data_IF_461777398910
#
_entry.id   IF_461777398910
#
_cell.length_a   1.000
_cell.length_b   1.000
_cell.length_c   1.000
_cell.angle_alpha   90.00
_cell.angle_beta   90.00
_cell.angle_gamma   90.00
#
_symmetry.space_group_name_H-M   'P 1'
#
loop_
_entity.id
_entity.type
_entity.pdbx_description
1 polymer ?
#
# COMPACT_ATOMS: atom_id res chain seq x y z
N UNK A 1 34.20 -13.94 2.27
CA UNK A 1 33.42 -12.93 3.77
C UNK A 1 33.75 -13.89 5.10
N UNK A 2 33.54 -15.29 4.90
CA UNK A 2 33.28 -16.22 6.30
C UNK A 2 35.11 -16.66 5.92
N UNK A 3 36.06 -16.87 5.45
CA UNK A 3 37.39 -17.32 5.14
C UNK A 3 38.12 -16.06 5.75
N UNK A 4 37.41 -14.92 5.43
CA UNK A 4 38.64 -13.74 6.03
C UNK A 4 37.75 -13.63 7.31
N UNK A 5 36.56 -13.74 8.29
CA UNK A 5 36.49 -13.36 9.38
C UNK A 5 37.30 -14.76 10.17
N UNK A 6 37.49 -15.45 9.59
CA UNK A 6 38.26 -17.00 10.46
C UNK A 6 39.62 -16.60 10.28
N UNK A 7 40.20 -15.86 9.58
CA UNK A 7 41.38 -15.67 9.31
C UNK A 7 41.84 -14.55 10.05
N UNK A 8 41.41 -13.79 9.92
CA UNK A 8 41.46 -12.83 11.25
C UNK A 8 40.60 -12.30 12.55
N UNK A 9 39.81 -13.39 12.78
CA UNK A 9 39.85 -13.74 13.89
C UNK A 9 38.35 -13.18 14.35
N UNK A 10 37.35 -12.40 13.63
CA UNK A 10 36.57 -11.38 13.63
C UNK A 10 35.63 -12.06 14.19
N UNK A 11 34.72 -11.53 15.47
CA UNK A 11 33.66 -12.32 15.96
C UNK A 11 32.43 -12.16 15.18
N UNK A 12 31.18 -12.78 15.07
CA UNK A 12 30.65 -12.46 14.24
C UNK A 12 29.22 -11.84 15.50
N UNK A 13 29.63 -10.47 15.36
CA UNK A 13 28.56 -10.19 16.14
C UNK A 13 27.19 -10.33 15.64
N UNK A 14 26.62 -11.07 16.80
CA UNK A 14 25.45 -11.49 16.90
C UNK A 14 24.49 -10.64 17.66
N UNK A 15 23.94 -9.43 17.52
CA UNK A 15 23.00 -8.69 17.90
C UNK A 15 21.67 -9.17 17.83
N UNK A 16 21.40 -9.98 19.11
CA UNK A 16 20.26 -10.63 19.22
C UNK A 16 19.73 -9.25 20.01
N UNK A 17 18.73 -8.71 18.85
CA UNK A 17 17.49 -8.16 19.18
C UNK A 17 16.39 -9.03 19.87
N UNK A 18 16.41 -8.29 20.98
CA UNK A 18 14.89 -8.91 21.81
C UNK A 18 14.51 -8.56 21.59
N UNK A 19 13.05 -9.50 20.94
CA UNK A 19 11.79 -9.20 20.29
C UNK A 19 11.06 -9.32 20.96
N UNK A 20 10.31 -8.04 22.01
CA UNK A 20 9.10 -8.33 23.11
C UNK A 20 8.04 -8.60 21.92
N UNK A 21 7.28 -10.06 22.37
CA UNK A 21 6.08 -10.03 22.19
C UNK A 21 5.08 -9.05 22.18
N UNK A 22 4.73 -8.54 20.90
CA UNK A 22 3.68 -8.14 20.43
C UNK A 22 2.48 -8.46 21.15
N UNK A 23 1.61 -7.87 21.85
CA UNK A 23 0.27 -8.01 22.55
C UNK A 23 -0.76 -8.14 20.89
N UNK A 24 -1.50 -9.48 20.48
CA UNK A 24 -2.53 -9.45 19.90
C UNK A 24 -3.59 -8.00 19.69
N UNK A 25 -4.04 -7.80 18.78
CA UNK A 25 -4.83 -6.67 18.51
C UNK A 25 -6.14 -6.92 18.69
N UNK A 26 -6.84 -6.23 19.18
CA UNK A 26 -8.69 -6.86 19.14
C UNK A 26 -8.99 -7.33 17.62
N UNK A 27 -9.72 -7.93 17.18
CA UNK A 27 -10.76 -7.77 15.91
C UNK A 27 -11.30 -7.16 15.72
N UNK A 28 -11.02 -6.67 14.22
CA UNK A 28 -11.87 -5.66 13.88
C UNK A 28 -11.39 -4.06 14.05
N UNK A 29 -9.61 -4.35 15.11
CA UNK A 29 -9.18 -2.80 15.39
C UNK A 29 -8.82 -2.37 14.21
N UNK A 30 -7.89 -2.98 13.75
CA UNK A 30 -6.79 -2.31 12.64
C UNK A 30 -6.51 -3.42 11.47
N UNK A 31 -6.48 -2.59 10.24
CA UNK A 31 -5.87 -3.06 9.06
C UNK A 31 -4.44 -2.40 8.88
N UNK A 32 -3.75 -3.06 7.65
CA UNK A 32 -2.80 -2.20 7.05
C UNK A 32 -2.79 -2.26 5.87
N UNK A 33 -2.01 -1.18 5.20
CA UNK A 33 -1.98 -1.15 3.56
C UNK A 33 -0.12 -1.20 3.16
N UNK A 34 -0.49 -1.25 2.16
CA UNK A 34 1.08 -1.91 1.94
C UNK A 34 1.24 -1.73 0.41
N UNK A 35 2.55 -1.02 -0.10
CA UNK A 35 2.43 -0.35 -1.87
C UNK A 35 3.51 -1.42 -2.27
N UNK A 36 3.72 -1.56 -3.72
CA UNK A 36 4.86 -1.68 -4.29
C UNK A 36 4.66 -2.39 -6.16
N UNK A 37 6.15 -2.34 -6.30
CA UNK A 37 5.87 -2.39 -7.46
C UNK A 37 6.65 -3.72 -7.89
N UNK A 38 6.48 -4.40 -9.15
CA UNK A 38 7.40 -5.51 -9.95
C UNK A 38 7.58 -5.22 -11.41
N UNK A 39 8.57 -6.04 -11.92
CA UNK A 39 8.68 -5.95 -13.50
C UNK A 39 8.61 -6.97 -13.76
N UNK A 40 7.66 -7.64 -14.70
CA UNK A 40 6.68 -8.71 -15.48
C UNK A 40 7.22 -8.77 -16.57
N UNK A 41 7.55 -10.08 -17.13
CA UNK A 41 7.47 -10.58 -18.35
C UNK A 41 6.66 -10.70 -19.00
N UNK A 42 5.59 -9.89 -20.53
CA UNK A 42 4.81 -9.94 -21.01
C UNK A 42 4.53 -11.81 -21.68
N UNK A 43 3.38 -11.87 -22.23
CA UNK A 43 4.01 -13.33 -23.17
C UNK A 43 4.79 -12.93 -24.65
N UNK A 44 4.86 -11.99 -24.66
CA UNK A 44 5.41 -11.19 -26.00
C UNK A 44 6.94 -10.99 -25.61
N UNK A 45 6.73 -11.47 -24.45
CA UNK A 45 9.02 -10.98 -24.25
C UNK A 45 9.31 -9.71 -23.67
N UNK A 46 8.28 -8.70 -23.59
CA UNK A 46 8.43 -7.45 -22.74
C UNK A 46 8.30 -7.72 -21.45
N UNK A 47 9.19 -6.32 -21.09
CA UNK A 47 9.38 -6.32 -19.36
C UNK A 47 8.34 -4.72 -19.07
N UNK A 48 7.37 -5.44 -18.53
CA UNK A 48 6.12 -4.55 -18.14
C UNK A 48 6.51 -4.11 -16.59
N UNK A 49 6.20 -2.94 -15.88
CA UNK A 49 6.08 -2.75 -14.70
C UNK A 49 4.87 -2.66 -14.14
N UNK A 50 4.63 -3.39 -13.32
CA UNK A 50 3.09 -3.01 -12.65
C UNK A 50 3.11 -2.73 -11.24
N UNK A 51 1.96 -2.37 -10.30
CA UNK A 51 2.43 -1.41 -9.15
C UNK A 51 1.05 -2.87 -8.18
N UNK A 52 0.96 -2.44 -7.29
CA UNK A 52 0.64 -3.41 -6.35
C UNK A 52 0.10 -2.85 -4.91
N UNK A 53 -1.37 -2.35 -4.61
CA UNK A 53 -1.71 -2.08 -3.23
C UNK A 53 -2.32 -3.44 -2.33
N UNK A 54 -1.65 -3.44 -1.26
CA UNK A 54 -2.50 -5.06 -0.82
C UNK A 54 -2.49 -4.77 0.58
N UNK A 55 -4.07 -5.05 1.82
CA UNK A 55 -4.56 -4.71 2.45
C UNK A 55 -4.46 -5.91 3.67
N UNK A 56 -4.43 -5.89 4.88
CA UNK A 56 -4.21 -7.18 5.15
C UNK A 56 -4.89 -6.48 6.81
N UNK A 57 -6.50 -7.22 7.53
CA UNK A 57 -6.09 -7.23 8.84
C UNK A 57 -5.26 -7.88 10.15
N UNK A 58 -5.40 -6.83 10.82
CA UNK A 58 -4.16 -6.91 11.78
C UNK A 58 -4.60 -8.33 12.76
N UNK A 59 -5.55 -8.67 13.00
CA UNK A 59 -6.00 -9.67 13.72
C UNK A 59 -5.74 -11.23 13.31
N UNK A 60 -6.63 -11.25 12.10
CA UNK A 60 -7.01 -12.78 10.91
C UNK A 60 -5.50 -13.16 9.81
N UNK A 61 -5.00 -11.96 10.04
CA UNK A 61 -3.78 -11.95 8.98
C UNK A 61 -4.67 -12.16 7.59
N UNK A 62 -6.07 -11.56 7.11
CA UNK A 62 -6.56 -11.99 6.10
C UNK A 62 -6.52 -10.87 5.16
N UNK A 63 -5.93 -11.14 3.62
CA UNK A 63 -5.69 -10.38 2.89
C UNK A 63 -6.41 -9.96 1.45
N UNK A 64 -6.23 -9.03 1.17
CA UNK A 64 -7.01 -8.42 -0.23
C UNK A 64 -5.67 -7.83 -1.30
N UNK A 65 -5.44 -7.71 -2.49
CA UNK A 65 -4.78 -7.04 -3.36
C UNK A 65 -5.56 -6.96 -4.33
N UNK A 66 -4.50 -5.56 -5.46
CA UNK A 66 -5.41 -4.95 -6.74
C UNK A 66 -3.72 -4.48 -6.51
N UNK A 67 -4.16 -4.84 -8.42
CA UNK A 67 -2.92 -4.45 -9.15
C UNK A 67 -3.08 -3.47 -10.16
N UNK A 68 -2.33 -2.50 -11.03
CA UNK A 68 -2.68 -1.59 -12.04
C UNK A 68 -1.03 -1.44 -12.51
N UNK A 69 -0.90 -1.32 -14.05
CA UNK A 69 0.07 -0.99 -15.08
C UNK A 69 1.02 0.33 -14.68
N UNK A 70 0.24 1.19 -13.85
CA UNK A 70 0.75 2.56 -13.71
C UNK A 70 0.48 2.90 -12.23
N UNK A 71 1.34 3.98 -11.64
CA UNK A 71 1.34 4.12 -10.48
C UNK A 71 0.23 4.71 -9.85
N UNK A 72 0.13 4.56 -8.47
CA UNK A 72 -1.68 4.66 -7.80
C UNK A 72 -1.56 6.28 -7.57
N UNK A 73 -2.42 6.78 -7.67
CA UNK A 73 -3.02 8.14 -7.80
C UNK A 73 -3.54 8.32 -6.34
N UNK A 74 -4.32 9.61 -5.65
CA UNK A 74 -5.18 9.23 -4.81
C UNK A 74 -6.52 8.40 -4.66
N UNK A 75 -6.74 8.56 -6.00
CA UNK A 75 -8.63 8.32 -6.73
C UNK A 75 -8.25 6.63 -6.44
N UNK A 76 -7.54 6.24 -6.88
CA UNK A 76 -6.91 5.22 -7.03
C UNK A 76 -7.07 4.25 -5.53
N UNK A 77 -6.09 5.24 -4.55
CA UNK A 77 -6.27 4.30 -3.12
C UNK A 77 -7.29 4.84 -2.45
N UNK A 78 -8.15 5.27 -2.89
CA UNK A 78 -9.74 5.40 -2.13
C UNK A 78 -10.65 4.41 -3.05
N UNK A 79 -10.28 4.20 -4.23
CA UNK A 79 -11.13 2.82 -5.40
C UNK A 79 -10.93 2.03 -4.86
N UNK A 80 -9.09 1.28 -4.22
CA UNK A 80 -8.81 0.04 -3.55
C UNK A 80 -9.65 -0.09 -2.05
N UNK A 81 -9.52 1.28 -1.38
CA UNK A 81 -9.70 0.98 -0.41
C UNK A 81 -11.46 0.79 -0.28
N UNK A 82 -12.54 1.31 -0.83
CA UNK A 82 -13.71 0.77 -1.21
C UNK A 82 -13.91 -0.92 -1.75
N UNK A 83 -13.32 -0.93 -2.61
CA UNK A 83 -12.82 -2.01 -2.57
C UNK A 83 -12.51 -3.72 -1.43
N UNK A 84 -11.30 -3.05 -0.85
CA UNK A 84 -10.93 -3.87 0.18
C UNK A 84 -12.33 -3.98 1.21
N UNK A 85 -13.09 -2.52 1.82
CA UNK A 85 -14.04 -3.12 2.14
C UNK A 85 -15.09 -3.59 1.95
N UNK A 86 -15.45 -3.25 0.84
CA UNK A 86 -16.30 -4.68 0.39
C UNK A 86 -16.40 -5.84 0.44
N UNK A 87 -14.89 -5.98 0.08
CA UNK A 87 -14.16 -7.72 -0.36
C UNK A 87 -14.42 -8.12 1.52
N UNK A 88 -13.59 -7.41 2.70
CA UNK A 88 -13.70 -7.44 3.94
C UNK A 88 -15.54 -7.61 4.39
N UNK A 89 -16.23 -7.30 4.01
CA UNK A 89 -17.85 -6.66 4.18
C UNK A 89 -17.93 -5.47 5.36
N UNK A 90 -16.83 -4.78 5.41
CA UNK A 90 -16.67 -3.33 6.48
C UNK A 90 -14.67 -2.69 6.55
N UNK A 91 -15.33 -2.32 7.75
CA UNK A 91 -13.85 -1.69 7.35
C UNK A 91 -13.43 -1.50 9.08
N UNK A 92 -12.01 -1.89 9.33
CA UNK A 92 -11.43 -1.51 10.55
C UNK A 92 -11.31 -0.19 11.34
N UNK A 93 -11.35 -0.19 12.88
CA UNK A 93 -11.29 1.56 13.21
C UNK A 93 -9.92 2.28 12.59
N UNK A 94 -8.90 1.32 12.27
CA UNK A 94 -7.78 2.16 12.35
C UNK A 94 -7.40 1.44 10.82
N UNK A 95 -6.12 2.34 10.39
CA UNK A 95 -5.81 2.00 8.82
C UNK A 95 -4.04 2.35 9.42
N UNK A 96 -2.95 1.59 9.19
CA UNK A 96 -2.04 1.67 9.04
C UNK A 96 -1.26 1.69 7.73
N UNK A 97 -0.18 3.04 7.67
CA UNK A 97 0.37 2.44 6.48
C UNK A 97 2.15 2.95 6.96
N UNK A 98 2.53 2.22 6.06
CA UNK A 98 4.19 2.68 6.02
C UNK A 98 4.51 3.89 5.24
N UNK A 99 5.52 4.76 6.03
CA UNK A 99 5.70 6.35 5.61
C UNK A 99 6.83 6.10 4.23
N UNK A 100 7.36 5.01 4.52
CA UNK A 100 8.62 5.19 3.54
C UNK A 100 7.90 4.52 2.14
N UNK A 101 6.37 4.08 2.01
CA UNK A 101 6.51 3.00 1.01
C UNK A 101 5.04 4.55 0.27
N UNK A 102 4.19 4.85 1.56
CA UNK A 102 3.95 6.03 0.70
C UNK A 102 4.30 7.35 -0.09
N UNK A 103 5.79 7.64 0.10
CA UNK A 103 6.38 8.21 -0.80
C UNK A 103 6.86 7.47 -2.24
N UNK A 104 6.73 6.51 -2.36
CA UNK A 104 6.69 6.02 -3.50
C UNK A 104 5.85 5.54 -4.73
N UNK A 105 4.13 6.32 -3.66
CA UNK A 105 3.35 5.97 -4.71
C UNK A 105 2.94 7.09 -4.96
N UNK A 106 3.26 8.32 -4.20
CA UNK A 106 2.54 10.06 -4.56
C UNK A 106 3.42 10.45 -5.55
N UNK A 107 2.33 11.09 -6.45
CA UNK A 107 3.20 12.28 -7.56
C UNK A 107 3.39 13.18 -6.95
N UNK A 108 3.00 13.55 -5.83
CA UNK A 108 3.44 14.96 -4.86
C UNK A 108 4.28 14.75 -3.76
N UNK A 109 5.82 14.35 -3.78
CA UNK A 109 6.68 13.60 -3.24
C UNK A 109 6.21 13.07 -1.90
N UNK A 110 5.77 12.49 -1.84
CA UNK A 110 5.47 11.37 -0.82
C UNK A 110 3.89 11.27 0.62
N UNK A 111 3.08 12.07 -0.29
CA UNK A 111 2.18 12.60 0.89
C UNK A 111 0.40 12.42 0.52
N UNK A 112 -0.04 11.09 -0.35
CA UNK A 112 -1.11 10.15 -0.33
C UNK A 112 -2.10 11.15 0.16
N UNK A 113 -1.92 10.70 1.58
CA UNK A 113 -2.50 10.71 2.94
C UNK A 113 -2.52 12.44 3.76
N UNK A 114 -1.98 13.51 3.16
CA UNK A 114 -2.53 14.63 3.36
C UNK A 114 -2.87 15.49 2.29
N UNK A 115 -3.08 14.74 1.12
CA UNK A 115 -3.88 15.67 0.02
C UNK A 115 -5.51 15.99 0.36
N UNK A 116 -6.23 16.84 0.28
CA UNK A 116 -7.15 17.26 0.67
C UNK A 116 -8.05 16.14 0.43
N UNK A 117 -8.38 15.72 -0.76
CA UNK A 117 -9.22 14.55 -1.50
C UNK A 117 -8.81 13.25 -0.46
N UNK A 118 -8.05 12.62 0.56
CA UNK A 118 -7.79 11.93 1.21
C UNK A 118 -8.14 11.90 2.52
N UNK A 119 -8.21 13.33 2.64
CA UNK A 119 -8.41 13.76 3.99
C UNK A 119 -10.23 14.19 4.31
N UNK A 120 -10.79 14.30 3.03
CA UNK A 120 -12.20 14.57 3.17
C UNK A 120 -12.68 13.10 3.54
N UNK A 121 -11.94 12.00 2.42
CA UNK A 121 -12.17 10.59 2.69
C UNK A 121 -12.38 10.06 3.77
N UNK A 122 -11.09 10.35 4.62
CA UNK A 122 -11.16 9.59 5.84
C UNK A 122 -12.30 10.05 6.93
N UNK A 123 -12.28 11.45 6.68
CA UNK A 123 -13.19 11.81 7.62
C UNK A 123 -14.79 11.93 7.24
N UNK A 124 -15.19 11.26 6.05
CA UNK A 124 -16.37 10.52 5.84
C UNK A 124 -16.42 8.98 5.77
N UNK A 125 -15.56 8.34 6.24
CA UNK A 125 -15.47 6.84 6.88
C UNK A 125 -14.78 7.31 8.41
N UNK A 126 -14.29 8.02 8.72
CA UNK A 126 -14.07 8.20 9.95
C UNK A 126 -13.19 7.05 10.77
N UNK A 127 -12.23 6.57 9.55
CA UNK A 127 -11.12 5.90 10.51
C UNK A 127 -10.37 6.85 10.91
N UNK A 128 -9.28 6.05 11.71
CA UNK A 128 -7.89 6.75 11.88
C UNK A 128 -7.19 6.15 11.38
N UNK A 129 -5.86 7.27 10.93
CA UNK A 129 -4.68 6.69 10.81
C UNK A 129 -3.97 6.84 11.24
N UNK A 130 -2.75 5.39 11.00
CA UNK A 130 -1.51 4.94 11.94
C UNK A 130 -0.20 5.19 11.00
N UNK A 131 0.49 6.18 11.40
CA UNK A 131 1.78 5.96 10.38
C UNK A 131 3.11 5.27 11.40
N UNK A 132 3.72 4.32 10.60
CA UNK A 132 4.89 3.30 10.98
C UNK A 132 5.74 4.08 11.09
N UNK A 133 6.80 4.99 11.56
CA UNK A 133 8.20 5.62 10.96
C UNK A 133 8.71 4.32 11.01
N UNK A 134 9.73 4.90 9.95
CA UNK A 134 11.17 3.89 9.58
C UNK A 134 11.86 3.37 11.08
N UNK A 135 11.70 4.33 12.12
CA UNK A 135 12.30 3.70 13.13
C UNK A 135 11.66 3.32 14.30
N UNK A 136 10.37 2.38 14.17
CA UNK A 136 9.43 2.06 14.84
C UNK A 136 9.80 0.37 15.17
N UNK A 137 10.65 -0.34 15.52
CA UNK A 137 10.29 -2.05 15.77
C UNK A 137 9.31 -3.33 15.61
N UNK A 138 8.66 -1.82 16.33
CA UNK A 138 7.41 -2.36 17.44
C UNK A 138 5.92 -2.59 16.27
N UNK A 139 5.75 -1.68 15.27
CA UNK A 139 4.73 -1.32 14.40
C UNK A 139 5.15 -2.39 13.36
N UNK A 140 6.44 -2.55 12.92
CA UNK A 140 6.97 -3.16 11.45
C UNK A 140 7.10 -4.29 11.96
N UNK A 141 7.13 -5.51 13.15
CA UNK A 141 7.21 -6.77 13.47
C UNK A 141 6.20 -7.12 13.92
N UNK A 142 4.99 -6.56 13.61
CA UNK A 142 3.45 -7.17 13.68
C UNK A 142 2.87 -7.61 12.13
N UNK A 143 3.38 -6.69 11.42
CA UNK A 143 2.71 -6.99 9.78
C UNK A 143 4.03 -7.44 8.72
N UNK A 144 3.85 -8.81 8.76
CA UNK A 144 4.47 -9.79 7.46
C UNK A 144 4.37 -8.57 6.13
N UNK A 145 5.64 -8.40 5.67
CA UNK A 145 5.39 -7.87 4.27
C UNK A 145 4.57 -8.36 3.06
N UNK A 146 3.04 -7.95 3.58
CA UNK A 146 2.04 -9.14 2.71
C UNK A 146 2.34 -8.28 1.05
N UNK A 147 3.63 -7.70 0.55
CA UNK A 147 3.46 -7.45 -0.72
C UNK A 147 4.69 -8.42 -1.22
N UNK A 148 5.31 -8.12 -0.21
CA UNK A 148 6.58 -9.08 -0.63
C UNK A 148 6.22 -10.73 -0.53
N UNK A 149 5.28 -10.89 0.51
CA UNK A 149 4.98 -12.20 0.18
C UNK A 149 3.51 -12.70 -1.11
N UNK A 150 2.96 -11.37 -1.33
CA UNK A 150 2.25 -11.34 -2.76
C UNK A 150 3.27 -12.05 -3.87
N UNK A 151 4.27 -10.85 -3.81
CA UNK A 151 5.27 -10.49 -4.97
C UNK A 151 5.84 -12.39 -5.30
N UNK A 152 6.82 -12.71 -3.86
CA UNK A 152 7.18 -13.94 -4.18
C UNK A 152 6.33 -14.92 -4.49
N UNK A 153 5.30 -15.25 -4.05
CA UNK A 153 4.29 -16.77 -3.67
C UNK A 153 2.92 -16.53 -5.20
N UNK A 154 2.86 -15.16 -5.20
CA UNK A 154 1.80 -15.43 -6.73
C UNK A 154 2.69 -14.80 -8.02
N UNK A 155 3.31 -13.65 -7.98
CA UNK A 155 3.67 -12.45 -9.48
C UNK A 155 4.78 -13.21 -9.84
N UNK A 156 6.09 -14.14 -8.78
CA UNK A 156 7.07 -14.13 -9.05
C UNK A 156 6.98 -15.78 -10.44
N UNK A 157 7.61 -15.86 -11.55
CA UNK A 157 7.76 -16.91 -12.04
C UNK A 157 6.38 -16.99 -13.20
N UNK A 158 5.31 -15.89 -13.08
CA UNK A 158 4.13 -15.79 -13.72
C UNK A 158 4.15 -15.04 -15.28
N UNK A 159 3.86 -15.20 -16.06
CA UNK A 159 3.77 -14.52 -17.25
C UNK A 159 2.64 -13.71 -17.08
N UNK A 160 2.98 -12.19 -17.60
CA UNK A 160 1.62 -10.81 -17.65
C UNK A 160 0.74 -10.93 -18.93
N UNK A 161 -0.37 -11.42 -18.86
CA UNK A 161 -1.00 -10.99 -20.02
C UNK A 161 -1.73 -9.56 -19.90
N UNK A 162 -3.01 -9.41 -19.08
CA UNK A 162 -3.69 -8.26 -18.96
C UNK A 162 -4.11 -7.97 -17.65
N UNK A 163 -4.41 -7.07 -17.00
CA UNK A 163 -4.30 -6.24 -15.57
C UNK A 163 -5.85 -7.00 -15.00
N UNK A 164 -6.51 -6.84 -16.05
CA UNK A 164 -8.13 -7.61 -15.45
C UNK A 164 -7.74 -8.87 -14.94
N UNK A 165 -7.24 -9.66 -15.91
CA UNK A 165 -7.01 -11.07 -15.79
C UNK A 165 -5.85 -11.59 -14.32
N UNK A 166 -5.22 -11.05 -14.35
CA UNK A 166 -3.93 -10.91 -13.66
C UNK A 166 -4.82 -10.23 -11.87
N UNK A 167 -5.57 -9.66 -11.42
CA UNK A 167 -6.46 -9.31 -11.12
C UNK A 167 -7.19 -10.54 -9.90
N UNK A 168 -8.27 -11.27 -11.28
CA UNK A 168 -8.55 -12.03 -10.52
C UNK A 168 -7.93 -13.69 -10.76
N UNK A 169 -6.88 -13.69 -10.99
CA UNK A 169 -5.68 -14.88 -10.75
C UNK A 169 -5.38 -14.46 -9.34
N UNK A 170 -5.16 -13.02 -8.94
CA UNK A 170 -4.66 -12.52 -7.60
C UNK A 170 -5.64 -12.81 -6.41
N UNK A 171 -6.57 -12.47 -6.39
CA UNK A 171 -7.39 -12.57 -5.67
C UNK A 171 -8.09 -14.34 -5.94
N UNK A 172 -7.68 -15.52 -6.80
CA UNK A 172 -8.78 -16.70 -7.00
C UNK A 172 -6.84 -17.29 -6.30
N UNK A 173 -5.89 -17.18 -6.14
CA UNK A 173 -4.86 -17.47 -5.42
C UNK A 173 -4.95 -17.32 -4.11
N UNK A 174 -5.19 -15.54 -3.35
CA UNK A 174 -5.25 -15.54 -2.04
C UNK A 174 -6.32 -16.45 -1.87
N UNK A 175 -7.78 -16.45 -2.31
CA UNK A 175 -8.50 -17.92 -1.57
C UNK A 175 -7.94 -18.96 -1.46
N UNK A 176 -7.45 -19.46 -2.15
CA UNK A 176 -6.59 -21.01 -2.09
C UNK A 176 -5.70 -21.01 -1.25
N UNK A 177 -4.27 -20.17 -1.71
CA UNK A 177 -3.70 -19.88 -0.61
C UNK A 177 -3.28 -18.99 0.39
N UNK A 178 -3.10 -17.55 0.08
CA UNK A 178 -2.55 -16.43 0.71
C UNK A 178 -3.54 -16.64 2.48
N UNK A 179 -4.54 -17.16 1.93
CA UNK A 179 -5.56 -16.50 2.77
C UNK A 179 -6.01 -18.09 3.71
N UNK A 180 -5.90 -19.17 2.87
CA UNK A 180 -6.06 -20.27 3.46
C UNK A 180 -4.81 -21.18 4.13
N UNK A 181 -3.67 -21.06 3.74
CA UNK A 181 -2.75 -21.75 4.70
C UNK A 181 -2.65 -20.87 5.74
N UNK A 182 -1.93 -22.29 6.72
CA UNK A 182 -1.48 -22.24 8.30
C UNK A 182 -0.74 -21.05 7.94
N UNK A 183 -1.33 -19.85 9.01
CA UNK A 183 -0.16 -18.43 8.84
C UNK A 183 1.13 -18.58 10.10
N UNK A 184 2.00 -18.62 9.89
CA UNK A 184 3.41 -18.86 10.78
C UNK A 184 3.19 -18.11 12.42
N UNK A 185 2.93 -16.84 12.18
CA UNK A 185 2.30 -16.13 13.37
C UNK A 185 1.07 -16.84 14.50
N UNK A 186 0.15 -16.66 13.92
CA UNK A 186 -1.38 -17.08 14.25
C UNK A 186 -1.70 -18.53 14.58
N UNK A 187 -0.82 -19.33 13.75
CA UNK A 187 -1.09 -20.47 14.11
C UNK A 187 -2.04 -21.33 13.03
N UNK A 188 -2.93 -20.49 12.21
CA UNK A 188 -4.76 -21.11 12.30
C UNK A 188 -4.69 -20.35 10.82
N UNK A 189 -5.57 -20.86 9.64
CA UNK A 189 -5.56 -20.33 8.70
C UNK A 189 -6.29 -18.51 8.76
N UNK A 190 -5.88 -17.75 7.98
CA UNK A 190 -6.37 -16.41 7.89
C UNK A 190 -8.16 -16.47 7.89
N UNK A 191 -8.49 -17.23 6.93
CA UNK A 191 -9.64 -17.74 6.82
C UNK A 191 -11.18 -18.03 7.82
N UNK A 192 -10.33 -18.87 8.50
CA UNK A 192 -10.93 -19.10 9.55
C UNK A 192 -10.65 -18.31 10.71
N UNK A 193 -9.80 -17.24 10.88
CA UNK A 193 -9.94 -16.31 11.52
C UNK A 193 -10.18 -15.34 11.75
N UNK A 194 -10.56 -15.21 10.08
CA UNK A 194 -11.19 -13.65 9.70
C UNK A 194 -13.13 -13.84 9.59
N UNK A 195 -13.26 -15.22 9.65
CA UNK A 195 -14.59 -15.58 9.78
C UNK A 195 -15.39 -15.19 11.72
N UNK A 196 -14.15 -15.26 12.28
CA UNK A 196 -15.12 -14.65 13.71
C UNK A 196 -14.36 -13.18 13.86
N UNK A 197 -13.67 -12.26 12.84
CA UNK A 197 -13.35 -11.51 13.40
C UNK A 197 -14.33 -10.12 12.37
N UNK A 198 -14.46 -10.54 11.25
CA UNK A 198 -16.05 -10.45 10.22
C UNK A 198 -17.27 -9.50 10.93
N UNK A 199 -17.81 -10.34 12.04
CA UNK A 199 -18.77 -9.39 12.76
C UNK A 199 -18.35 -8.15 13.54
N UNK A 200 -17.38 -8.33 13.93
CA UNK A 200 -16.41 -6.67 14.36
C UNK A 200 -15.88 -5.93 13.40
N UNK A 201 -16.01 -5.75 12.23
CA UNK A 201 -16.16 -5.12 11.06
C UNK A 201 -16.66 -4.26 11.23
N UNK A 202 -16.59 -2.52 11.41
CA UNK A 202 -17.25 -1.63 10.87
C UNK A 202 -18.62 -1.65 9.94
N UNK A 203 -19.62 -1.53 9.53
CA UNK A 203 -20.10 -1.60 8.42
C UNK A 203 -19.90 -0.27 7.76
N UNK A 204 -19.77 -0.13 6.09
CA UNK A 204 -19.51 0.20 5.27
C UNK A 204 -21.21 0.49 5.39
N UNK A 205 -21.85 1.50 4.87
CA UNK A 205 -23.59 1.65 4.51
C UNK A 205 -23.30 2.17 3.19
N UNK A 206 -22.48 2.45 1.98
CA UNK A 206 -22.57 2.11 1.09
C UNK A 206 -21.18 2.60 0.22
N UNK A 207 -21.01 1.92 -0.80
CA UNK A 207 -19.56 2.10 -1.51
C UNK A 207 -19.36 3.58 -2.03
N UNK A 208 -18.83 4.92 -1.99
CA UNK A 208 -17.90 5.47 -2.91
C UNK A 208 -17.88 4.94 -4.07
N UNK A 209 -18.49 5.26 -5.17
CA UNK A 209 -18.05 5.34 -6.62
C UNK A 209 -16.89 6.54 -6.95
N UNK A 210 -15.53 6.21 -6.94
CA UNK A 210 -15.06 7.28 -7.89
C UNK A 210 -14.95 7.35 -8.85
N UNK A 211 -15.72 7.62 -9.78
CA UNK A 211 -15.73 7.55 -10.96
C UNK A 211 -14.30 7.57 -11.92
N UNK A 212 -13.44 6.86 -12.30
CA UNK A 212 -12.38 7.39 -12.90
C UNK A 212 -12.63 8.05 -14.23
N UNK A 213 -13.32 9.60 -13.87
CA UNK A 213 -12.72 10.43 -14.95
C UNK A 213 -11.35 10.48 -15.72
N UNK A 214 -11.24 10.01 -16.90
CA UNK A 214 -10.04 10.63 -17.48
C UNK A 214 -8.90 11.76 -17.52
N UNK A 215 -10.00 12.76 -16.15
CA UNK A 215 -8.88 14.03 -15.93
C UNK A 215 -8.76 13.91 -14.78
N UNK A 216 -7.53 13.09 -14.20
CA UNK A 216 -7.67 13.14 -12.85
C UNK A 216 -6.38 14.70 -12.45
N UNK A 217 -7.02 15.61 -11.74
CA UNK A 217 -6.44 16.51 -11.40
C UNK A 217 -5.69 16.79 -10.53
N UNK A 218 -4.40 16.64 -10.81
CA UNK A 218 -3.10 16.21 -9.98
C UNK A 218 -3.01 17.74 -9.25
N UNK A 219 -2.51 17.62 -7.96
CA UNK A 219 -1.94 18.73 -7.37
C UNK A 219 -0.36 18.43 -7.42
N UNK A 220 0.34 19.58 -7.61
CA UNK A 220 2.00 20.20 -7.69
C UNK A 220 1.85 21.25 -6.87
N UNK A 221 3.60 20.76 -6.27
CA UNK A 221 4.36 22.16 -5.75
C UNK A 221 4.78 23.08 -6.99
N UNK A 222 4.56 24.41 -6.94
CA UNK A 222 5.27 25.27 -8.04
C UNK A 222 6.54 25.34 -7.49
N UNK A 223 7.53 25.90 -7.85
CA UNK A 223 8.77 25.81 -7.20
C UNK A 223 9.33 27.56 -7.29
N UNK A 224 10.38 28.32 -6.64
CA UNK A 224 10.34 29.42 -7.12
C UNK A 224 10.78 29.71 -8.69
N UNK A 225 10.88 29.02 -9.50
CA UNK A 225 11.41 29.19 -10.92
C UNK A 225 9.86 29.31 -11.46
N UNK A 226 8.59 29.00 -11.20
CA UNK A 226 7.31 28.56 -11.83
C UNK A 226 7.40 27.35 -12.21
N UNK A 227 8.00 26.62 -11.86
CA UNK A 227 8.09 24.77 -12.63
C UNK A 227 7.44 24.08 -11.59
N UNK A 228 6.54 23.16 -12.07
CA UNK A 228 6.58 21.87 -11.52
C UNK A 228 7.08 20.83 -11.99
N UNK A 229 7.28 19.84 -11.24
CA UNK A 229 7.77 18.59 -11.87
C UNK A 229 6.26 17.49 -12.04
N UNK A 230 6.60 16.76 -13.08
CA UNK A 230 5.33 15.68 -13.24
C UNK A 230 6.25 14.38 -14.25
N UNK A 231 6.40 13.30 -13.56
CA UNK A 231 7.47 12.15 -14.30
C UNK A 231 8.53 12.42 -14.70
N UNK A 232 8.79 12.71 -14.28
CA UNK A 232 10.48 13.64 -14.25
C UNK A 232 10.81 14.74 -15.12
N UNK A 233 9.68 15.13 -15.92
CA UNK A 233 9.66 16.18 -16.98
C UNK A 233 9.34 17.73 -15.60
N UNK A 234 9.83 18.52 -16.82
CA UNK A 234 9.27 20.03 -15.98
C UNK A 234 8.59 20.77 -16.82
N UNK A 235 7.43 21.09 -16.11
CA UNK A 235 6.36 22.03 -17.07
C UNK A 235 6.59 23.66 -16.17
N UNK A 236 6.06 24.54 -17.09
CA UNK A 236 6.52 25.86 -16.71
C UNK A 236 4.88 26.30 -16.26
N UNK A 237 4.38 26.93 -15.60
CA UNK A 237 3.35 27.69 -14.87
C UNK A 237 3.44 29.18 -15.27
N UNK A 238 2.21 29.87 -15.06
CA UNK A 238 2.09 31.15 -15.60
C UNK A 238 3.10 32.15 -14.32
N UNK A 239 3.61 33.26 -14.94
CA UNK A 239 4.77 34.17 -13.83
C UNK A 239 3.89 34.31 -12.83
N UNK A 240 4.27 34.67 -11.56
CA UNK A 240 3.73 35.22 -10.30
C UNK A 240 2.92 33.99 -10.05
N UNK A 241 2.72 32.86 -10.31
CA UNK A 241 2.34 31.35 -9.66
C UNK A 241 2.86 31.10 -8.45
N UNK A 242 4.01 31.28 -8.54
CA UNK A 242 4.95 30.98 -7.31
C UNK A 242 4.69 32.48 -6.40
N UNK A 243 3.91 32.43 -4.73
CA UNK A 243 4.50 33.50 -4.05
C UNK A 243 5.48 32.94 -2.95
N UNK A 244 6.01 33.62 -2.45
CA UNK A 244 6.93 33.64 -1.13
C UNK A 244 5.97 33.52 0.17
N UNK A 245 5.99 32.43 1.11
CA UNK A 245 5.48 32.45 1.96
C UNK A 245 3.91 32.07 2.19
N UNK A 246 3.41 31.53 1.23
CA UNK A 246 2.67 30.70 0.88
C UNK A 246 2.52 29.69 0.25
N UNK A 247 1.23 28.79 0.66
CA UNK A 247 1.11 27.27 0.09
C UNK A 247 1.20 27.30 -1.41
N UNK A 248 2.06 27.05 -2.94
CA UNK A 248 2.25 27.49 -3.83
C UNK A 248 1.98 25.86 -4.45
N UNK A 249 0.57 25.40 -4.33
CA UNK A 249 -0.16 24.22 -4.87
C UNK A 249 -0.84 24.60 -5.92
N UNK A 250 -1.00 23.81 -6.76
CA UNK A 250 -1.60 24.22 -8.23
C UNK A 250 -2.48 22.90 -8.75
N UNK A 251 -3.55 22.80 -9.06
CA UNK A 251 -4.07 21.52 -9.82
C UNK A 251 -3.71 21.68 -11.13
N UNK A 252 -3.52 20.45 -11.63
CA UNK A 252 -3.13 20.25 -12.85
C UNK A 252 -3.59 19.38 -13.47
N UNK A 253 -4.28 19.07 -14.79
CA UNK A 253 -5.39 18.07 -15.71
C UNK A 253 -4.55 17.71 -16.49
N UNK A 254 -4.12 15.87 -16.42
CA UNK A 254 -3.73 15.77 -17.56
C UNK A 254 -4.96 15.39 -19.01
N UNK A 255 -4.90 15.97 -20.13
CA UNK A 255 -5.60 15.37 -20.98
C UNK A 255 -5.06 14.20 -22.01
#
# INVERSE_FOLDING_TARGET
VRELREKYHIPKSLTYRSYEAVEELPKGKQMQVDFGEMKLITYDGKIIKIYVIAFVLSHSRFKYAYWQERPFTTRDVLHCHEQAFEYYGGMTEEIVYDQDKLMTVSENGGDIIYTEEFQAYRKQRGFRIYLCRAADPESKGKVENVVKFIKRNFAKNRVFHQIDTWNEQCLAWLERKGNYQVHNTIKKRPVEVFALEKPHLRKVSSLLSFESNHGSSITRTVHKDNIIKYQSNRYSVPLGTYKPQVDNTVHIRIE
#
